data_IF_051923584315
#
_entry.id   IF_051923584315
#
_cell.length_a   1.000
_cell.length_b   1.000
_cell.length_c   1.000
_cell.angle_alpha   90.00
_cell.angle_beta   90.00
_cell.angle_gamma   90.00
#
_symmetry.space_group_name_H-M   'P 1'
#
loop_
_entity.id
_entity.type
_entity.pdbx_description
1 polymer ?
#
# COMPACT_ATOMS: atom_id res chain seq x y z
N UNK A 1 8.28 -65.08 13.74
CA UNK A 1 7.52 -63.13 13.54
C UNK A 1 7.43 -62.50 14.73
N UNK A 2 8.80 -61.47 15.14
CA UNK A 2 8.70 -61.09 16.03
C UNK A 2 7.87 -59.43 15.78
N UNK A 3 7.25 -58.97 16.98
CA UNK A 3 6.29 -57.53 16.28
C UNK A 3 7.50 -56.42 16.81
N UNK A 4 8.02 -55.93 15.60
CA UNK A 4 8.43 -54.67 15.88
C UNK A 4 7.32 -53.38 15.99
N UNK A 5 7.37 -52.55 17.05
CA UNK A 5 6.37 -51.79 17.62
C UNK A 5 7.04 -51.17 18.50
N UNK A 6 8.48 -50.02 17.69
CA UNK A 6 8.51 -48.95 18.69
C UNK A 6 7.65 -47.85 19.02
N UNK A 7 7.82 -48.32 20.41
CA UNK A 7 7.18 -46.77 21.29
C UNK A 7 7.74 -46.11 21.02
N UNK A 8 7.19 -44.71 20.35
CA UNK A 8 7.15 -43.37 20.45
C UNK A 8 6.96 -42.66 21.92
N UNK A 9 7.98 -42.69 22.77
CA UNK A 9 7.95 -42.33 23.97
C UNK A 9 7.41 -40.78 24.00
N UNK A 10 6.55 -40.19 24.51
CA UNK A 10 6.32 -38.89 24.59
C UNK A 10 7.46 -37.70 24.88
N UNK A 11 7.51 -37.14 24.09
CA UNK A 11 8.42 -35.84 24.50
C UNK A 11 8.61 -35.24 25.44
N UNK A 12 9.49 -35.22 26.89
CA UNK A 12 9.41 -34.45 27.68
C UNK A 12 9.75 -33.01 27.42
N UNK A 13 9.12 -31.83 27.50
CA UNK A 13 9.58 -30.57 27.48
C UNK A 13 11.16 -30.49 28.09
N UNK A 14 12.08 -30.27 27.25
CA UNK A 14 13.26 -29.82 27.81
C UNK A 14 12.93 -28.40 28.49
N UNK A 15 13.47 -28.43 29.63
CA UNK A 15 13.47 -27.50 30.78
C UNK A 15 14.57 -26.25 30.22
N UNK A 16 14.96 -25.41 29.13
CA UNK A 16 15.22 -24.80 28.94
C UNK A 16 14.94 -23.13 29.40
N UNK A 17 15.10 -22.55 30.27
CA UNK A 17 15.46 -21.04 31.09
C UNK A 17 15.90 -20.36 30.67
N UNK A 18 15.86 -20.34 28.82
CA UNK A 18 16.07 -18.85 28.33
C UNK A 18 15.46 -18.25 29.34
N UNK A 19 15.91 -16.94 29.73
CA UNK A 19 15.66 -16.32 30.52
C UNK A 19 14.60 -14.58 29.54
N UNK A 20 13.68 -14.96 29.39
CA UNK A 20 12.99 -14.45 28.24
C UNK A 20 12.95 -13.08 28.80
N UNK A 21 13.44 -12.23 28.32
CA UNK A 21 13.49 -10.67 28.83
C UNK A 21 11.90 -10.17 28.40
N UNK A 22 11.59 -10.26 29.40
CA UNK A 22 10.01 -9.99 29.53
C UNK A 22 10.23 -8.54 28.67
N UNK A 23 9.20 -7.77 27.65
CA UNK A 23 9.41 -6.96 27.30
C UNK A 23 8.99 -5.84 28.11
N UNK A 24 9.42 -4.75 29.03
CA UNK A 24 8.48 -4.04 29.69
C UNK A 24 7.32 -3.63 28.80
N UNK A 25 6.30 -2.93 29.59
CA UNK A 25 5.30 -2.03 28.63
C UNK A 25 5.93 -1.10 27.77
N UNK A 26 6.69 -0.22 28.47
CA UNK A 26 7.80 0.80 28.49
C UNK A 26 8.25 0.50 26.74
N UNK A 27 8.69 -0.42 25.55
CA UNK A 27 9.13 -1.25 24.79
C UNK A 27 8.29 -1.03 23.77
N UNK A 28 7.14 -1.69 23.97
CA UNK A 28 5.59 -1.65 23.35
C UNK A 28 5.91 -0.02 22.54
N UNK A 29 5.82 0.98 23.13
CA UNK A 29 5.70 2.25 22.46
C UNK A 29 7.11 3.53 21.84
N UNK A 30 7.97 2.49 23.18
CA UNK A 30 9.18 3.57 22.19
C UNK A 30 10.22 2.93 21.39
N UNK A 31 10.15 1.55 21.39
CA UNK A 31 10.53 1.18 19.89
C UNK A 31 10.07 1.60 18.75
N UNK A 32 9.05 1.44 18.92
CA UNK A 32 7.96 1.89 17.60
C UNK A 32 8.12 3.36 17.34
N UNK A 33 8.32 4.16 18.49
CA UNK A 33 8.44 5.66 18.38
C UNK A 33 9.93 5.86 17.90
N UNK A 34 10.96 5.00 18.36
CA UNK A 34 12.63 5.80 17.82
C UNK A 34 12.90 5.33 16.55
N UNK A 35 12.22 3.98 15.95
CA UNK A 35 11.91 3.36 14.66
C UNK A 35 11.84 4.26 13.65
N UNK A 36 10.05 5.02 13.84
CA UNK A 36 9.46 5.94 13.24
C UNK A 36 9.92 7.70 13.04
N UNK A 37 10.67 8.02 14.18
CA UNK A 37 11.73 9.16 14.31
C UNK A 37 12.97 9.07 13.27
N UNK A 38 14.06 7.83 13.61
CA UNK A 38 15.13 7.62 12.25
C UNK A 38 14.39 7.37 11.19
N UNK A 39 13.41 6.58 10.93
CA UNK A 39 12.53 6.64 9.42
C UNK A 39 12.52 8.14 9.23
N UNK A 40 11.97 9.05 9.77
CA UNK A 40 11.48 10.28 9.80
C UNK A 40 12.57 11.02 8.77
N UNK A 41 13.45 11.17 9.91
CA UNK A 41 14.91 11.61 9.50
C UNK A 41 15.65 11.07 8.25
N UNK A 42 15.62 10.13 8.08
CA UNK A 42 16.46 9.20 6.64
C UNK A 42 15.47 9.73 5.60
N UNK A 43 14.36 9.60 5.27
CA UNK A 43 13.11 10.10 4.46
C UNK A 43 12.75 11.48 4.21
N UNK A 44 12.48 11.90 4.99
CA UNK A 44 11.78 13.70 4.99
C UNK A 44 13.32 14.64 4.63
N UNK A 45 14.38 14.36 5.27
CA UNK A 45 15.26 15.58 4.96
C UNK A 45 16.02 15.30 3.36
N UNK A 46 16.43 14.18 3.31
CA UNK A 46 16.54 13.92 2.03
C UNK A 46 16.13 14.46 1.18
N UNK A 47 15.02 14.25 1.34
CA UNK A 47 13.43 13.95 -0.08
C UNK A 47 13.02 16.04 0.00
N UNK A 48 13.17 15.97 1.29
CA UNK A 48 12.71 17.99 1.56
C UNK A 48 14.30 18.56 0.34
N UNK A 49 15.71 17.92 0.89
CA UNK A 49 16.35 18.54 -0.26
C UNK A 49 16.92 18.37 -1.56
N UNK A 50 16.39 17.43 -1.77
CA UNK A 50 16.27 16.88 -3.26
C UNK A 50 15.08 17.88 -3.70
N UNK A 51 14.32 17.84 -3.14
CA UNK A 51 12.92 18.95 -4.03
C UNK A 51 13.36 20.20 -4.13
N UNK A 52 13.96 20.68 -3.02
CA UNK A 52 14.30 21.96 -2.93
C UNK A 52 15.47 22.74 -3.32
N UNK A 53 16.63 21.73 -3.37
CA UNK A 53 17.77 21.86 -4.00
C UNK A 53 18.34 21.44 -5.29
N UNK A 54 17.89 20.32 -5.66
CA UNK A 54 18.01 20.04 -7.13
C UNK A 54 17.74 20.55 -8.24
N UNK A 55 18.77 20.20 -9.23
CA UNK A 55 19.42 21.45 -10.59
C UNK A 55 17.94 21.25 -11.57
N UNK A 56 17.00 20.54 -10.92
CA UNK A 56 15.77 19.84 -11.87
C UNK A 56 15.08 21.28 -12.36
N UNK A 57 15.75 21.99 -11.61
CA UNK A 57 14.78 23.45 -10.99
C UNK A 57 14.93 24.40 -12.41
N UNK A 58 15.26 24.14 -13.35
CA UNK A 58 15.77 24.92 -14.63
C UNK A 58 14.41 24.79 -15.51
N UNK A 59 13.43 23.58 -15.54
CA UNK A 59 12.84 23.37 -16.05
C UNK A 59 11.24 24.37 -15.84
N UNK A 60 11.16 24.53 -14.32
CA UNK A 60 10.08 25.20 -13.83
C UNK A 60 10.05 26.96 -13.64
N UNK A 61 11.31 27.31 -13.53
CA UNK A 61 11.67 28.90 -14.08
C UNK A 61 11.41 29.14 -15.58
N UNK A 62 11.24 28.24 -16.21
CA UNK A 62 10.48 28.76 -17.67
C UNK A 62 9.49 27.86 -17.66
N UNK A 63 8.15 27.86 -17.27
CA UNK A 63 7.20 27.00 -17.13
C UNK A 63 6.92 27.15 -18.63
N UNK A 64 6.42 26.20 -19.57
CA UNK A 64 6.17 26.52 -20.65
C UNK A 64 4.45 27.53 -20.42
N UNK A 65 4.61 28.29 -21.91
CA UNK A 65 3.27 29.20 -21.13
C UNK A 65 1.67 28.64 -20.98
N UNK A 66 1.37 28.80 -20.48
CA UNK A 66 -0.51 28.09 -19.61
C UNK A 66 -0.68 27.18 -21.14
N UNK A 67 -0.86 25.91 -21.12
CA UNK A 67 -1.22 24.89 -22.12
C UNK A 67 -0.04 24.16 -22.76
N UNK A 68 1.12 23.80 -22.46
CA UNK A 68 2.07 22.98 -23.09
C UNK A 68 1.64 21.61 -22.34
N UNK A 69 0.96 21.12 -22.83
CA UNK A 69 1.13 19.30 -22.26
C UNK A 69 2.52 18.61 -22.60
N UNK A 70 3.16 18.13 -21.32
CA UNK A 70 4.44 17.89 -21.58
C UNK A 70 4.20 16.36 -21.76
N UNK A 71 4.61 16.10 -23.45
CA UNK A 71 3.89 14.96 -24.16
C UNK A 71 5.00 13.98 -23.77
N UNK A 72 5.91 14.06 -23.37
CA UNK A 72 7.08 12.79 -22.77
C UNK A 72 7.48 12.17 -21.46
N UNK A 73 5.69 12.73 -20.53
CA UNK A 73 5.59 11.87 -19.50
C UNK A 73 4.32 10.96 -19.73
N UNK A 74 4.46 9.69 -20.61
CA UNK A 74 3.79 8.63 -20.62
C UNK A 74 2.06 9.37 -21.21
N UNK A 75 0.85 8.57 -21.48
CA UNK A 75 -0.01 9.04 -21.88
C UNK A 75 -1.03 9.95 -21.07
N UNK A 76 -1.59 10.65 -21.64
CA UNK A 76 -1.94 12.23 -21.24
C UNK A 76 -3.09 11.77 -20.09
N UNK A 77 -3.11 11.10 -18.74
CA UNK A 77 -3.88 10.93 -18.07
C UNK A 77 -3.66 12.08 -16.84
N UNK A 78 -4.56 12.74 -16.41
CA UNK A 78 -5.09 13.84 -16.15
C UNK A 78 -4.49 14.10 -15.09
N UNK A 79 -4.31 13.44 -14.18
CA UNK A 79 -3.07 13.19 -12.97
C UNK A 79 -1.68 13.56 -12.88
N UNK A 80 -1.03 13.23 -13.70
CA UNK A 80 0.14 13.45 -14.70
C UNK A 80 0.50 14.63 -15.29
N UNK A 81 -0.60 15.18 -15.81
CA UNK A 81 -0.61 16.22 -16.44
C UNK A 81 -0.70 17.51 -15.69
N UNK A 82 -1.25 17.26 -14.34
CA UNK A 82 -1.96 18.41 -13.66
C UNK A 82 -0.36 19.15 -12.60
N UNK A 83 0.33 20.31 -13.01
CA UNK A 83 1.13 20.85 -12.25
C UNK A 83 0.49 21.54 -10.47
N UNK A 84 0.77 20.64 -9.73
CA UNK A 84 0.38 21.47 -8.69
C UNK A 84 1.15 22.62 -8.04
N UNK A 85 0.26 23.67 -7.68
CA UNK A 85 0.67 24.69 -7.07
C UNK A 85 1.67 24.83 -5.85
N UNK A 86 2.67 25.28 -5.65
CA UNK A 86 3.55 24.53 -4.12
C UNK A 86 2.34 25.26 -3.07
N UNK A 87 2.48 24.22 -1.97
CA UNK A 87 2.16 24.46 -0.90
C UNK A 87 2.22 26.21 0.17
N UNK A 88 1.73 26.50 1.00
CA UNK A 88 1.98 27.21 1.76
C UNK A 88 2.79 27.08 3.11
N UNK A 89 3.58 27.88 3.48
CA UNK A 89 4.35 27.64 4.90
C UNK A 89 5.36 26.50 4.77
N UNK A 90 5.16 26.13 5.89
CA UNK A 90 5.70 24.81 6.13
C UNK A 90 5.39 23.38 5.09
N UNK A 91 4.31 23.64 5.25
CA UNK A 91 3.64 22.31 4.23
C UNK A 91 4.64 22.15 2.59
N UNK A 92 4.79 23.09 2.26
CA UNK A 92 6.12 23.76 0.95
C UNK A 92 6.94 22.57 1.50
N UNK A 93 7.59 22.14 2.48
CA UNK A 93 8.83 21.78 3.05
C UNK A 93 8.72 20.43 3.36
N UNK A 94 7.71 20.22 3.80
CA UNK A 94 7.53 18.59 4.52
C UNK A 94 6.46 17.83 3.66
N UNK A 95 5.61 18.20 3.12
CA UNK A 95 4.77 17.59 2.41
C UNK A 95 4.83 17.69 0.37
N UNK A 96 5.23 18.91 -0.34
CA UNK A 96 5.47 18.97 -1.28
C UNK A 96 6.16 17.68 -1.93
N UNK A 97 7.76 17.16 -1.15
CA UNK A 97 8.38 16.19 -2.19
C UNK A 97 7.69 15.11 -1.91
N UNK A 98 6.04 14.77 -1.03
CA UNK A 98 5.28 13.52 -1.10
C UNK A 98 3.99 13.47 -1.77
N UNK A 99 3.64 14.17 -2.28
CA UNK A 99 2.51 14.80 -2.42
C UNK A 99 2.07 14.13 -4.10
N UNK A 100 3.20 14.11 -5.00
CA UNK A 100 3.38 13.71 -6.22
C UNK A 100 3.11 12.87 -6.55
N UNK A 101 3.00 12.21 -7.67
CA UNK A 101 2.52 10.67 -8.73
C UNK A 101 1.17 10.38 -7.73
N UNK A 102 0.99 9.41 -7.47
CA UNK A 102 -0.62 8.97 -7.05
C UNK A 102 -0.71 9.53 -5.99
N UNK A 103 -0.10 10.29 -5.14
CA UNK A 103 -0.80 11.50 -4.66
C UNK A 103 -1.80 12.51 -5.25
N UNK A 104 -1.35 13.15 -6.48
CA UNK A 104 -2.38 13.50 -7.36
C UNK A 104 -3.63 12.59 -7.53
N UNK A 105 -3.24 11.24 -8.02
CA UNK A 105 -4.89 10.90 -8.01
C UNK A 105 -5.67 10.75 -6.66
N UNK A 106 -4.69 10.04 -5.41
CA UNK A 106 -5.74 10.43 -3.96
C UNK A 106 -6.13 12.25 -4.25
N UNK A 107 -5.53 12.91 -4.20
CA UNK A 107 -6.09 14.53 -4.64
C UNK A 107 -7.32 14.55 -5.23
N UNK A 108 -6.93 14.25 -6.69
CA UNK A 108 -8.59 14.36 -7.54
C UNK A 108 -9.58 13.68 -7.05
N UNK A 109 -9.06 12.44 -6.20
CA UNK A 109 -10.59 11.73 -6.03
C UNK A 109 -10.78 12.48 -4.32
N UNK A 110 -10.27 13.23 -3.84
CA UNK A 110 -10.37 13.87 -2.38
C UNK A 110 -11.05 15.05 -2.54
N UNK A 111 -10.79 15.99 -3.83
CA UNK A 111 -11.24 17.29 -4.24
C UNK A 111 -12.41 17.20 -4.95
N UNK A 112 -12.45 16.03 -5.82
CA UNK A 112 -13.67 15.81 -7.06
C UNK A 112 -14.68 14.70 -7.14
N UNK A 113 -14.10 14.21 -5.84
CA UNK A 113 -14.95 12.43 -5.61
C UNK A 113 -14.74 11.69 -6.81
N UNK A 114 -15.55 10.89 -7.15
CA UNK A 114 -15.67 9.67 -8.19
C UNK A 114 -16.86 10.19 -9.30
N UNK A 115 -16.54 11.30 -9.99
CA UNK A 115 -17.04 12.01 -11.25
C UNK A 115 -16.97 11.13 -11.89
N UNK A 116 -17.69 10.75 -12.72
CA UNK A 116 -17.18 10.00 -14.04
C UNK A 116 -16.25 10.83 -15.33
N UNK A 117 -16.23 11.70 -15.03
CA UNK A 117 -15.66 13.05 -15.89
C UNK A 117 -14.13 12.92 -15.81
N UNK A 118 -13.84 12.35 -14.14
CA UNK A 118 -12.34 12.39 -13.90
C UNK A 118 -12.11 11.02 -14.12
N UNK A 119 -10.75 10.85 -14.94
CA UNK A 119 -10.24 9.86 -15.15
C UNK A 119 -9.84 9.10 -13.97
N UNK A 120 -9.50 7.46 -14.55
CA UNK A 120 -9.18 7.09 -13.24
C UNK A 120 -9.56 6.75 -12.07
N UNK A 121 -10.09 7.36 -11.40
CA UNK A 121 -11.03 7.41 -10.03
C UNK A 121 -11.36 6.38 -9.37
N UNK A 122 -12.02 5.50 -10.28
CA UNK A 122 -12.41 4.58 -9.11
C UNK A 122 -11.20 3.71 -9.13
N UNK A 123 -10.45 3.72 -9.85
CA UNK A 123 -8.87 2.79 -9.54
C UNK A 123 -8.14 2.79 -8.11
N UNK A 124 -8.84 4.55 -7.67
CA UNK A 124 -8.24 4.76 -6.26
C UNK A 124 -9.25 4.78 -5.41
N UNK A 125 -9.11 3.28 -4.22
CA UNK A 125 -10.27 2.68 -3.35
C UNK A 125 -9.99 4.06 -2.19
N UNK A 126 -11.78 4.26 -1.72
CA UNK A 126 -12.05 5.13 -0.91
C UNK A 126 -11.97 5.38 -0.06
N UNK A 127 -11.07 4.67 0.98
CA UNK A 127 -10.69 5.26 2.14
C UNK A 127 -9.97 6.24 2.59
N UNK A 128 -8.51 6.60 1.81
CA UNK A 128 -7.93 7.37 2.29
C UNK A 128 -8.21 8.60 1.37
N UNK A 129 -8.48 8.63 0.29
CA UNK A 129 -9.13 10.05 -0.25
C UNK A 129 -10.47 10.16 0.63
N UNK A 130 -11.10 9.68 0.97
CA UNK A 130 -12.51 10.66 2.09
C UNK A 130 -11.60 10.76 3.25
N UNK A 131 -10.52 10.09 3.70
CA UNK A 131 -9.66 10.63 5.12
C UNK A 131 -9.33 12.24 4.76
N UNK A 132 -8.74 12.30 3.49
CA UNK A 132 -8.01 13.63 2.71
C UNK A 132 -9.18 14.52 3.20
N UNK A 133 -10.27 14.30 2.26
CA UNK A 133 -11.98 15.39 1.99
C UNK A 133 -12.28 15.42 3.32
N UNK A 134 -12.32 14.32 4.22
CA UNK A 134 -12.99 14.91 5.32
C UNK A 134 -12.51 15.62 6.72
N UNK A 135 -10.78 15.16 6.23
CA UNK A 135 -9.99 15.46 6.66
C UNK A 135 -9.49 17.29 6.92
N UNK A 136 -9.79 17.28 5.62
CA UNK A 136 -9.60 19.14 4.79
C UNK A 136 -10.55 19.70 5.04
N UNK A 137 -11.82 19.37 5.54
CA UNK A 137 -13.02 20.15 5.60
C UNK A 137 -13.11 20.26 7.63
N UNK A 138 -12.64 19.25 7.96
CA UNK A 138 -12.51 19.83 9.59
C UNK A 138 -11.27 20.46 9.78
N UNK A 139 -10.41 20.26 9.04
CA UNK A 139 -8.82 21.37 10.04
C UNK A 139 -9.09 22.57 8.69
N UNK A 140 -9.62 22.66 7.84
CA UNK A 140 -9.10 24.00 6.89
C UNK A 140 -7.85 23.09 6.03
N UNK A 141 -6.85 22.48 6.42
CA UNK A 141 -5.94 22.55 5.76
C UNK A 141 -6.03 21.51 4.05
N UNK A 142 -5.26 21.81 3.63
CA UNK A 142 -5.10 20.91 2.28
C UNK A 142 -5.40 19.30 2.25
N UNK A 143 -6.02 18.88 1.05
CA UNK A 143 -6.26 17.01 1.37
C UNK A 143 -5.03 16.80 1.62
N UNK A 144 -3.78 17.08 0.35
CA UNK A 144 -2.62 16.28 0.91
C UNK A 144 -1.94 16.72 1.99
N UNK A 145 -2.02 17.87 3.12
CA UNK A 145 -1.69 17.77 3.94
C UNK A 145 -2.17 16.99 4.40
N UNK A 146 -3.52 16.46 4.68
CA UNK A 146 -3.90 15.94 5.40
C UNK A 146 -3.79 14.03 5.04
N UNK A 147 -3.14 13.79 4.05
CA UNK A 147 -3.01 13.04 3.39
C UNK A 147 -1.44 12.29 4.08
N UNK A 148 -0.78 13.21 4.30
CA UNK A 148 0.91 13.11 4.40
C UNK A 148 0.69 12.83 6.05
N UNK A 149 -0.18 13.67 7.15
CA UNK A 149 -0.20 13.70 8.24
C UNK A 149 -1.04 12.08 8.72
N UNK A 150 -2.04 11.54 7.66
CA UNK A 150 -2.21 10.24 7.70
C UNK A 150 -1.65 9.08 7.38
N UNK A 151 -0.70 9.06 6.39
CA UNK A 151 0.33 7.87 6.29
C UNK A 151 1.39 7.85 7.30
N UNK A 152 1.65 9.39 8.02
CA UNK A 152 3.02 9.59 9.34
C UNK A 152 2.44 8.65 10.38
N UNK A 153 0.90 8.87 10.80
CA UNK A 153 0.41 8.63 11.81
C UNK A 153 -0.07 7.04 11.74
N UNK A 154 -0.39 6.76 10.59
CA UNK A 154 -0.60 5.56 10.54
C UNK A 154 0.61 4.57 10.43
N UNK A 155 1.75 5.09 9.81
CA UNK A 155 2.91 4.33 9.70
C UNK A 155 3.15 4.20 11.47
N UNK A 156 3.59 4.85 12.16
CA UNK A 156 3.91 5.02 13.79
C UNK A 156 2.84 3.43 14.13
N UNK A 157 1.42 3.62 14.10
CA UNK A 157 0.35 2.44 14.39
C UNK A 157 0.80 1.26 14.10
N UNK A 158 1.37 1.52 12.85
CA UNK A 158 1.47 -0.18 11.99
C UNK A 158 2.72 -0.43 12.71
N UNK A 159 3.86 0.47 12.81
CA UNK A 159 5.26 -0.27 13.65
C UNK A 159 4.47 -0.71 14.92
N UNK A 160 4.13 -0.28 15.78
CA UNK A 160 3.37 -0.17 17.18
C UNK A 160 2.43 -1.90 16.63
N UNK A 161 1.71 -2.43 16.35
CA UNK A 161 0.81 -3.51 16.09
C UNK A 161 1.54 -4.19 15.27
N UNK A 162 2.65 -3.75 14.37
CA UNK A 162 3.67 -5.03 14.28
C UNK A 162 4.25 -5.66 15.32
N UNK A 163 5.12 -4.71 15.97
CA UNK A 163 5.66 -4.77 17.37
C UNK A 163 4.60 -5.75 18.32
N UNK A 164 3.84 -5.46 18.41
CA UNK A 164 3.10 -6.31 19.57
C UNK A 164 2.41 -7.71 18.62
N UNK A 165 1.99 -7.55 17.38
CA UNK A 165 1.76 -8.76 16.08
C UNK A 165 2.68 -10.05 16.37
N UNK A 166 4.47 -9.58 16.31
CA UNK A 166 5.54 -10.27 16.52
C UNK A 166 6.01 -10.70 17.54
N UNK A 167 5.82 -9.95 18.72
CA UNK A 167 6.09 -10.08 20.19
C UNK A 167 4.99 -11.81 20.65
N UNK A 168 4.16 -11.79 19.83
CA UNK A 168 3.39 -12.77 20.10
C UNK A 168 3.95 -14.18 20.10
N UNK A 169 4.63 -14.31 19.09
CA UNK A 169 5.42 -15.66 18.84
C UNK A 169 6.52 -15.41 18.93
N UNK A 170 7.08 -14.70 18.56
CA UNK A 170 8.71 -14.57 19.02
C UNK A 170 9.30 -13.32 20.01
N UNK A 171 10.63 -13.18 20.45
CA UNK A 171 11.39 -12.55 21.56
C UNK A 171 11.22 -10.84 20.80
N UNK A 172 11.20 -10.17 21.89
CA UNK A 172 11.07 -8.87 21.62
C UNK A 172 12.60 -8.27 20.47
N UNK A 173 13.55 -8.94 20.95
CA UNK A 173 14.68 -8.68 19.84
C UNK A 173 14.53 -8.76 18.39
N UNK A 174 13.77 -9.91 17.91
CA UNK A 174 12.83 -10.26 16.93
C UNK A 174 12.06 -9.05 15.93
N UNK A 175 11.39 -8.59 17.21
CA UNK A 175 10.44 -7.66 17.12
C UNK A 175 11.28 -6.04 16.71
N UNK A 176 11.94 -6.12 17.49
CA UNK A 176 13.20 -4.53 16.99
C UNK A 176 13.71 -5.02 15.52
N UNK A 177 14.29 -6.37 15.26
CA UNK A 177 14.92 -6.22 14.25
C UNK A 177 13.69 -6.18 13.08
N UNK A 178 12.83 -6.79 13.28
CA UNK A 178 11.57 -6.91 11.93
C UNK A 178 11.34 -5.16 11.41
N UNK A 179 10.97 -4.57 12.60
CA UNK A 179 10.54 -3.02 12.78
C UNK A 179 12.09 -2.19 11.98
N UNK A 180 13.31 -2.23 12.33
CA UNK A 180 14.15 -1.54 11.50
C UNK A 180 14.28 -2.21 10.07
N UNK A 181 14.30 -3.35 9.70
CA UNK A 181 14.06 -3.93 8.66
C UNK A 181 12.76 -3.52 7.64
N UNK A 182 12.00 -3.32 7.95
CA UNK A 182 11.07 -2.78 7.23
C UNK A 182 10.90 -1.52 7.36
N UNK A 183 11.82 -0.46 8.12
CA UNK A 183 11.38 0.74 8.45
C UNK A 183 13.03 1.55 7.45
N UNK A 184 13.91 0.77 6.98
CA UNK A 184 15.14 0.73 6.53
C UNK A 184 15.05 -0.06 4.93
N UNK A 185 13.89 -0.57 4.66
CA UNK A 185 13.54 -0.95 3.44
C UNK A 185 13.97 0.31 2.42
N UNK A 186 14.80 -0.27 1.09
CA UNK A 186 14.97 0.54 0.03
C UNK A 186 13.91 1.74 -0.53
N UNK A 187 12.75 1.33 -0.66
CA UNK A 187 11.30 1.85 -0.76
C UNK A 187 10.68 2.65 0.26
N UNK A 188 11.12 2.24 1.61
CA UNK A 188 10.07 2.33 2.86
C UNK A 188 9.58 4.05 2.50
N UNK A 189 10.43 4.85 2.01
CA UNK A 189 10.16 6.55 1.75
C UNK A 189 8.48 6.32 1.06
N UNK A 190 7.62 5.35 0.79
CA UNK A 190 6.51 5.46 0.83
C UNK A 190 5.64 5.30 1.68
N UNK A 191 6.31 4.99 2.97
CA UNK A 191 5.37 5.28 4.47
C UNK A 191 5.02 6.38 4.82
N UNK A 192 5.46 7.51 3.75
CA UNK A 192 5.13 9.05 3.78
C UNK A 192 4.66 9.64 3.06
N UNK A 193 4.41 9.26 1.57
CA UNK A 193 4.18 9.54 0.53
C UNK A 193 2.54 9.31 0.88
N UNK A 194 2.02 10.54 0.24
CA UNK A 194 0.47 10.84 0.46
C UNK A 194 -0.62 9.80 -0.73
N UNK A 195 0.26 8.24 -0.23
CA UNK A 195 -0.56 7.18 -0.46
C UNK A 195 -1.15 6.57 0.53
N UNK A 196 -1.72 5.40 -0.01
CA UNK A 196 -2.27 4.40 1.05
C UNK A 196 -1.73 3.37 2.04
N UNK A 197 -0.17 2.87 1.30
CA UNK A 197 0.79 2.12 2.41
C UNK A 197 0.77 2.10 3.74
N UNK A 198 1.05 3.20 3.97
CA UNK A 198 1.03 2.99 5.64
C UNK A 198 -0.30 2.58 6.06
N UNK A 199 -1.50 3.23 5.72
CA UNK A 199 -2.71 2.82 6.02
C UNK A 199 -3.08 1.53 6.21
N UNK A 200 -2.82 1.26 4.84
CA UNK A 200 -2.97 -0.05 4.68
C UNK A 200 -2.31 -1.47 5.66
N UNK A 201 -1.13 -1.03 5.73
CA UNK A 201 -0.23 -2.32 6.78
C UNK A 201 -0.85 -1.46 7.92
N UNK A 202 -1.20 -0.78 8.55
CA UNK A 202 -1.36 -0.59 9.93
C UNK A 202 -2.53 -1.51 10.26
N UNK A 203 -4.16 -1.45 8.91
CA UNK A 203 -5.17 -1.94 9.03
C UNK A 203 -4.80 -3.44 8.80
N UNK A 204 -3.91 -3.98 8.08
CA UNK A 204 -3.65 -5.06 7.57
C UNK A 204 -3.17 -5.90 9.13
N UNK A 205 -2.18 -5.26 9.64
CA UNK A 205 -1.46 -5.66 10.54
C UNK A 205 -1.87 -5.93 12.33
N UNK A 206 -3.22 -4.59 12.37
CA UNK A 206 -3.99 -4.76 13.12
C UNK A 206 -4.85 -5.65 13.10
N UNK A 207 -5.61 -5.87 11.59
CA UNK A 207 -6.51 -7.07 11.71
C UNK A 207 -5.96 -8.46 11.63
N UNK A 208 -4.43 -8.60 11.67
CA UNK A 208 -4.22 -9.83 12.01
C UNK A 208 -3.69 -9.81 13.69
N UNK A 209 -3.23 -8.75 14.41
CA UNK A 209 -3.30 -8.94 15.57
C UNK A 209 -4.25 -9.40 16.40
N UNK A 210 -5.66 -8.50 15.84
CA UNK A 210 -6.25 -9.00 16.64
C UNK A 210 -7.49 -10.66 16.19
N UNK A 211 -7.13 -10.69 14.89
CA UNK A 211 -7.15 -12.13 15.00
C UNK A 211 -6.52 -13.19 15.87
N UNK A 212 -5.59 -12.91 15.58
CA UNK A 212 -4.44 -13.62 16.86
C UNK A 212 -4.94 -14.23 17.71
N UNK A 213 -5.44 -13.09 18.55
CA UNK A 213 -6.08 -12.75 20.15
C UNK A 213 -7.55 -13.23 20.17
N UNK A 214 -8.11 -13.48 18.53
CA UNK A 214 -9.39 -14.74 19.13
C UNK A 214 -10.36 -13.22 18.87
N UNK A 215 -10.23 -11.48 18.61
CA UNK A 215 -11.01 -11.21 18.68
C UNK A 215 -11.55 -10.51 17.49
N UNK A 216 -12.88 -11.11 17.07
CA UNK A 216 -12.48 -11.41 15.28
C UNK A 216 -13.53 -9.77 15.10
N UNK A 217 -14.30 -9.88 16.07
CA UNK A 217 -15.50 -8.30 15.35
C UNK A 217 -14.20 -7.36 15.30
N UNK A 218 -13.32 -7.11 15.96
CA UNK A 218 -12.22 -6.02 15.42
C UNK A 218 -11.63 -6.34 14.27
N UNK A 219 -11.45 -7.78 13.87
CA UNK A 219 -10.51 -8.02 13.28
C UNK A 219 -11.10 -7.82 11.95
N UNK A 220 -11.86 -8.13 11.72
CA UNK A 220 -12.97 -8.09 10.46
C UNK A 220 -13.57 -6.46 10.16
N UNK A 221 -13.58 -5.75 11.32
CA UNK A 221 -14.09 -4.39 10.88
C UNK A 221 -13.14 -3.75 10.34
N UNK A 222 -11.55 -3.89 11.19
CA UNK A 222 -10.11 -3.88 10.59
C UNK A 222 -10.55 -4.38 9.21
N UNK A 223 -10.43 -5.24 8.72
CA UNK A 223 -9.76 -5.80 7.42
C UNK A 223 -10.87 -5.51 6.62
N UNK A 224 -11.96 -4.86 6.46
CA UNK A 224 -12.97 -4.50 5.86
C UNK A 224 -12.36 -3.24 5.65
N UNK A 225 -11.82 -2.48 6.37
CA UNK A 225 -11.19 -0.94 6.16
C UNK A 225 -10.07 -1.15 5.30
N UNK A 226 -9.50 -2.16 5.82
CA UNK A 226 -8.19 -2.41 4.65
C UNK A 226 -8.58 -2.58 3.59
N UNK A 227 -9.80 -3.78 3.08
CA UNK A 227 -10.11 -4.05 1.79
C UNK A 227 -11.06 -2.70 1.12
N UNK A 228 -11.20 -1.52 1.91
CA UNK A 228 -11.49 -0.39 1.50
C UNK A 228 -10.30 0.81 0.92
N UNK A 229 -9.14 0.31 1.58
CA UNK A 229 -7.96 1.21 1.36
C UNK A 229 -7.30 0.85 -0.37
N UNK A 230 -7.31 -0.77 -0.44
CA UNK A 230 -6.77 -1.22 -1.65
C UNK A 230 -6.99 -2.30 -1.95
N UNK A 231 -7.94 -3.20 -2.93
CA UNK A 231 -8.07 -4.31 -3.40
C UNK A 231 -7.12 -5.73 -2.33
N UNK A 232 -6.04 -5.22 -2.73
CA UNK A 232 -4.98 -6.27 -2.16
C UNK A 232 -5.62 -6.85 -0.27
N UNK A 233 -6.30 -5.78 0.75
CA UNK A 233 -7.40 -6.16 1.80
C UNK A 233 -7.92 -7.29 1.33
N UNK A 234 -8.63 -8.21 0.45
CA UNK A 234 -9.44 -8.70 0.52
C UNK A 234 -8.82 -10.49 0.64
N UNK A 235 -7.73 -10.53 0.52
CA UNK A 235 -5.90 -11.36 0.84
C UNK A 235 -6.38 -11.66 1.92
N UNK A 236 -7.17 -10.90 3.25
CA UNK A 236 -6.82 -10.94 4.98
C UNK A 236 -7.60 -12.25 4.58
N UNK A 237 -8.88 -12.30 3.82
CA UNK A 237 -9.79 -13.79 4.10
C UNK A 237 -8.98 -15.28 4.24
N UNK A 238 -7.70 -15.29 3.37
CA UNK A 238 -7.10 -16.48 3.49
C UNK A 238 -6.48 -16.77 5.02
N UNK A 239 -5.66 -15.50 5.37
CA UNK A 239 -4.77 -15.46 7.01
C UNK A 239 -5.92 -15.65 7.73
N UNK A 240 -7.24 -14.93 7.84
CA UNK A 240 -8.71 -15.21 8.91
C UNK A 240 -8.83 -16.76 8.74
N UNK A 241 -9.30 -17.26 7.56
CA UNK A 241 -9.94 -18.37 7.25
C UNK A 241 -8.86 -19.75 8.13
N UNK A 242 -7.11 -19.75 7.73
CA UNK A 242 -6.55 -19.97 8.49
C UNK A 242 -6.78 -20.17 10.12
N UNK A 243 -6.53 -19.07 10.70
CA UNK A 243 -6.45 -18.85 12.24
C UNK A 243 -7.67 -19.03 12.47
N UNK A 244 -8.90 -18.98 12.11
CA UNK A 244 -10.02 -19.37 12.54
C UNK A 244 -10.25 -21.03 12.48
N UNK A 245 -10.30 -21.60 11.55
CA UNK A 245 -9.84 -23.04 11.78
C UNK A 245 -8.94 -23.31 12.83
N UNK A 246 -7.63 -23.19 12.88
CA UNK A 246 -7.00 -23.08 13.41
C UNK A 246 -7.81 -23.23 15.36
N UNK A 247 -8.24 -21.92 15.77
CA UNK A 247 -9.02 -21.46 17.00
C UNK A 247 -10.30 -22.18 17.29
N UNK A 248 -10.87 -22.83 16.14
CA UNK A 248 -12.64 -22.96 16.15
C UNK A 248 -12.71 -24.66 15.82
N UNK A 249 -11.58 -24.97 14.91
CA UNK A 249 -11.46 -26.22 14.14
C UNK A 249 -12.65 -26.35 13.01
N UNK A 250 -12.76 -27.73 12.83
CA UNK A 250 -14.29 -28.04 11.87
C UNK A 250 -15.66 -27.79 12.11
N UNK A 251 -15.98 -27.92 12.95
CA UNK A 251 -16.85 -28.00 13.35
C UNK A 251 -17.73 -26.40 13.62
N UNK A 252 -19.18 -26.40 12.62
CA UNK A 252 -19.70 -25.31 12.01
C UNK A 252 -20.30 -24.90 12.94
N UNK A 253 -21.01 -25.74 14.24
CA UNK A 253 -21.46 -24.50 15.50
C UNK A 253 -20.58 -24.33 16.08
N UNK A 254 -19.51 -24.28 16.38
CA UNK A 254 -18.16 -23.25 17.07
C UNK A 254 -18.01 -22.06 15.93
N UNK A 255 -18.42 -22.05 15.24
CA UNK A 255 -18.50 -20.63 13.97
C UNK A 255 -19.44 -19.55 14.24
N UNK A 256 -20.32 -20.13 14.75
CA UNK A 256 -21.19 -18.73 15.17
C UNK A 256 -20.71 -18.46 16.94
N UNK A 257 -21.20 -16.90 16.92
CA UNK A 257 -21.28 -15.92 15.72
C UNK A 257 -20.17 -15.13 14.82
N UNK A 258 -18.44 -15.70 14.89
CA UNK A 258 -17.73 -15.02 15.01
C UNK A 258 -17.41 -15.48 13.04
N UNK A 259 -18.31 -16.26 12.51
CA UNK A 259 -18.05 -16.45 11.25
C UNK A 259 -18.07 -15.55 10.33
N UNK A 260 -19.01 -14.03 10.79
CA UNK A 260 -19.87 -13.06 10.08
C UNK A 260 -17.90 -12.45 9.65
N UNK A 261 -17.73 -11.97 10.86
CA UNK A 261 -16.50 -11.41 10.88
C UNK A 261 -15.17 -11.84 10.30
N UNK A 262 -15.07 -12.81 10.17
CA UNK A 262 -13.81 -13.56 9.07
C UNK A 262 -14.43 -13.17 7.69
N UNK A 263 -15.64 -12.89 7.50
CA UNK A 263 -15.89 -12.06 6.16
C UNK A 263 -16.10 -11.08 5.80
N UNK A 264 -15.94 -10.02 6.94
CA UNK A 264 -15.72 -8.77 6.34
C UNK A 264 -15.25 -7.84 5.36
N UNK A 265 -13.69 -8.39 5.18
CA UNK A 265 -13.34 -8.40 4.24
C UNK A 265 -13.35 -8.02 2.98
N UNK A 266 -14.44 -9.56 2.60
CA UNK A 266 -15.09 -9.60 1.16
C UNK A 266 -15.74 -8.48 0.88
N UNK A 267 -16.66 -7.80 1.78
CA UNK A 267 -17.48 -6.46 1.57
C UNK A 267 -16.90 -5.26 0.94
N UNK A 268 -15.43 -5.17 1.24
CA UNK A 268 -14.88 -3.86 0.96
C UNK A 268 -15.07 -3.63 -0.81
N UNK A 269 -14.44 -5.20 -1.55
CA UNK A 269 -15.18 -4.65 -2.94
C UNK A 269 -16.65 -4.25 -3.54
N UNK A 270 -17.39 -4.74 -2.38
CA UNK A 270 -18.99 -4.92 -2.65
C UNK A 270 -18.90 -3.65 -2.53
N UNK A 271 -18.83 -3.14 -1.20
CA UNK A 271 -19.54 -1.63 -0.63
C UNK A 271 -18.60 -1.08 -1.86
N UNK A 272 -17.50 -0.45 -2.39
CA UNK A 272 -16.73 0.25 -3.00
C UNK A 272 -17.79 0.06 -4.27
N UNK A 273 -17.87 -1.14 -5.33
CA UNK A 273 -18.23 -1.33 -6.50
C UNK A 273 -20.14 -0.75 -6.30
N UNK A 274 -20.63 -0.85 -5.13
CA UNK A 274 -21.83 -0.44 -5.02
C UNK A 274 -21.78 1.24 -4.73
N UNK A 275 -20.75 1.43 -4.15
CA UNK A 275 -20.85 3.40 -3.73
C UNK A 275 -20.12 3.81 -5.64
N UNK A 276 -19.55 2.96 -5.95
CA UNK A 276 -19.57 3.95 -7.63
C UNK A 276 -20.73 4.15 -8.70
N UNK A 277 -21.96 2.72 -8.42
CA UNK A 277 -22.68 2.88 -9.38
C UNK A 277 -23.90 3.95 -9.00
N UNK A 278 -23.31 4.49 -7.73
CA UNK A 278 -24.20 5.64 -7.10
C UNK A 278 -23.70 6.98 -7.61
N UNK A 279 -22.98 7.07 -8.22
CA UNK A 279 -21.46 8.19 -9.01
C UNK A 279 -21.92 8.20 -10.49
N UNK A 280 -23.02 7.10 -11.09
CA UNK A 280 -23.02 6.65 -12.31
C UNK A 280 -21.99 5.77 -13.12
N UNK A 281 -20.98 5.39 -12.50
CA UNK A 281 -19.63 4.63 -12.72
C UNK A 281 -19.78 2.91 -12.52
N UNK A 282 -19.60 2.34 -13.29
CA UNK A 282 -19.95 0.71 -12.92
C UNK A 282 -19.21 0.37 -12.02
N UNK A 283 -20.09 -0.98 -11.59
CA UNK A 283 -20.06 -1.61 -10.42
C UNK A 283 -18.38 -2.80 -10.39
N UNK A 284 -17.81 -2.71 -11.15
CA UNK A 284 -16.13 -3.52 -11.62
C UNK A 284 -14.97 -2.04 -12.04
N UNK A 285 -15.74 -1.10 -11.78
CA UNK A 285 -14.78 -0.40 -12.73
C UNK A 285 -13.79 0.09 -11.90
N UNK A 286 -13.39 -0.18 -10.51
CA UNK A 286 -11.95 -0.49 -10.04
C UNK A 286 -11.44 -1.62 -10.25
N UNK A 287 -11.75 -2.16 -11.01
CA UNK A 287 -10.77 -3.26 -11.70
C UNK A 287 -10.69 -3.20 -13.07
N UNK A 288 -11.42 -2.83 -13.50
CA UNK A 288 -11.78 -2.28 -15.49
C UNK A 288 -10.73 -1.20 -15.78
N UNK A 289 -10.88 -0.22 -14.76
CA UNK A 289 -9.84 0.90 -15.27
C UNK A 289 -8.25 0.70 -15.39
N UNK A 290 -7.64 -0.33 -15.13
CA UNK A 290 -6.40 -0.90 -15.21
C UNK A 290 -6.05 -0.53 -16.93
N UNK A 291 -6.73 -0.06 -17.87
CA UNK A 291 -6.59 0.23 -19.39
C UNK A 291 -5.63 1.61 -19.19
N UNK A 292 -6.17 2.16 -18.28
CA UNK A 292 -4.94 3.78 -18.46
C UNK A 292 -3.32 3.61 -17.76
N UNK A 293 -3.32 2.26 -17.38
CA UNK A 293 -1.68 1.69 -17.23
C UNK A 293 -1.13 0.69 -18.45
N UNK A 294 -2.09 0.98 -19.34
CA UNK A 294 -1.81 -0.21 -20.44
C UNK A 294 -1.95 -1.63 -19.71
N UNK A 295 -2.46 -1.63 -19.11
CA UNK A 295 -2.54 -3.55 -18.04
C UNK A 295 -3.46 -4.06 -18.73
N UNK A 296 -3.51 -5.00 -19.07
CA UNK A 296 -4.82 -6.18 -19.63
C UNK A 296 -4.60 -7.57 -18.41
N UNK A 297 -5.63 -8.34 -18.64
CA UNK A 297 -5.32 -9.42 -17.71
C UNK A 297 -4.24 -10.34 -18.80
N UNK A 298 -3.72 -11.01 -17.74
CA UNK A 298 -2.72 -11.73 -18.67
C UNK A 298 -2.39 -13.49 -17.51
N UNK A 299 -2.41 -14.35 -18.28
CA UNK A 299 -1.40 -15.38 -17.77
C UNK A 299 -0.05 -14.85 -17.10
N UNK A 300 0.73 -15.46 -15.95
CA UNK A 300 2.05 -15.06 -15.67
C UNK A 300 2.96 -15.44 -17.12
N UNK A 301 2.30 -16.82 -17.61
CA UNK A 301 3.29 -17.06 -18.62
C UNK A 301 3.26 -16.53 -20.12
N UNK A 302 2.28 -15.58 -20.05
CA UNK A 302 1.78 -15.03 -21.67
C UNK A 302 2.65 -13.43 -20.79
N UNK A 303 2.81 -13.09 -19.96
CA UNK A 303 2.92 -11.79 -19.35
C UNK A 303 4.87 -11.88 -19.83
N UNK A 304 4.98 -12.93 -19.44
CA UNK A 304 6.66 -13.62 -19.43
C UNK A 304 7.14 -13.77 -21.08
N UNK A 305 6.60 -14.40 -22.02
CA UNK A 305 6.60 -14.72 -22.92
C UNK A 305 6.57 -12.95 -24.06
N UNK A 306 5.43 -11.94 -23.79
CA UNK A 306 5.18 -10.91 -24.16
C UNK A 306 6.10 -10.15 -23.90
N UNK A 307 7.04 -9.86 -22.71
CA UNK A 307 7.98 -9.37 -22.28
C UNK A 307 9.30 -9.34 -23.06
N UNK A 308 9.25 -10.87 -23.21
CA UNK A 308 10.51 -11.28 -23.77
C UNK A 308 10.91 -11.26 -25.63
N UNK A 309 9.47 -11.88 -25.98
CA UNK A 309 9.08 -11.90 -27.62
C UNK A 309 8.23 -10.62 -28.00
N UNK A 310 7.97 -9.62 -27.37
CA UNK A 310 6.98 -9.21 -27.67
C UNK A 310 5.24 -9.11 -27.89
N UNK A 311 4.19 -8.67 -27.61
CA UNK A 311 2.88 -9.24 -28.16
C UNK A 311 1.78 -7.75 -28.53
N UNK A 312 0.44 -8.26 -29.20
CA UNK A 312 -0.26 -7.49 -29.26
C UNK A 312 -1.24 -7.72 -28.53
N UNK A 313 -1.59 -6.99 -27.58
CA UNK A 313 -2.79 -6.96 -26.18
C UNK A 313 -3.97 -6.17 -26.78
N UNK A 314 -4.93 -6.53 -26.55
CA UNK A 314 -6.19 -5.90 -26.25
C UNK A 314 -6.47 -5.44 -25.13
N UNK A 315 -6.28 -4.05 -25.45
CA UNK A 315 -7.10 -3.37 -23.92
C UNK A 315 -8.33 -2.18 -24.11
N UNK A 316 -9.54 -2.54 -23.24
CA UNK A 316 -10.72 -2.01 -23.54
C UNK A 316 -10.26 -0.81 -23.17
N UNK A 317 -10.40 0.75 -23.36
CA UNK A 317 -10.51 2.17 -23.39
C UNK A 317 -11.76 2.21 -23.63
N UNK A 318 -12.67 2.98 -22.83
CA UNK A 318 -13.83 3.61 -22.77
C UNK A 318 -14.86 3.09 -23.77
N UNK A 319 -14.82 1.47 -23.32
CA UNK A 319 -16.01 1.17 -24.36
C UNK A 319 -15.21 0.34 -25.87
N UNK A 320 -14.23 0.90 -26.08
CA UNK A 320 -13.45 0.75 -27.33
C UNK A 320 -12.33 -0.44 -27.11
N UNK A 321 -12.06 -1.19 -28.21
CA UNK A 321 -10.70 -1.74 -27.96
C UNK A 321 -9.69 -1.90 -28.66
N UNK A 322 -8.16 -1.01 -28.32
CA UNK A 322 -7.57 -0.68 -28.60
C UNK A 322 -6.60 -2.39 -28.29
N UNK A 323 -6.13 -2.12 -29.83
CA UNK A 323 -4.64 -3.36 -29.86
C UNK A 323 -3.68 -2.89 -29.00
N UNK A 324 -2.42 -2.80 -27.94
CA UNK A 324 -1.46 -2.35 -28.04
C UNK A 324 -0.15 -3.41 -28.52
N UNK A 325 0.74 -2.97 -28.91
CA UNK A 325 1.63 -3.40 -29.05
C UNK A 325 2.43 -3.38 -28.27
N UNK A 326 3.28 -4.27 -27.63
CA UNK A 326 3.95 -4.58 -26.72
C UNK A 326 5.40 -5.27 -27.01
N UNK A 327 6.54 -3.62 -26.83
CA UNK A 327 7.44 -4.10 -27.32
C UNK A 327 8.58 -5.51 -27.09
N UNK A 328 8.99 -6.64 -27.41
CA UNK A 328 9.90 -7.07 -26.30
C UNK A 328 11.19 -6.47 -25.56
N UNK A 329 11.49 -6.50 -24.23
CA UNK A 329 12.81 -6.15 -23.56
C UNK A 329 13.99 -6.00 -24.79
N UNK A 330 14.43 -4.79 -24.52
CA UNK A 330 15.53 -4.08 -25.46
C UNK A 330 16.85 -4.65 -24.13
N UNK A 331 17.98 -5.60 -24.96
CA UNK A 331 18.73 -6.17 -23.94
C UNK A 331 20.38 -5.13 -23.83
N UNK A 332 19.79 -4.27 -25.50
CA UNK A 332 20.83 -2.86 -25.39
C UNK A 332 21.16 -2.17 -24.16
N UNK A 333 20.86 -2.23 -23.24
CA UNK A 333 20.97 -1.50 -22.32
C UNK A 333 22.02 -2.26 -21.06
N UNK A 334 22.03 -3.46 -21.26
CA UNK A 334 23.17 -3.94 -20.59
C UNK A 334 24.36 -3.63 -21.13
N UNK A 335 24.40 -3.27 -22.64
CA UNK A 335 25.64 -3.04 -23.31
C UNK A 335 26.12 -1.29 -22.82
N UNK A 336 25.13 -0.61 -22.98
CA UNK A 336 25.47 0.35 -22.55
C UNK A 336 25.26 1.17 -20.75
N UNK A 337 25.32 0.18 -19.54
CA UNK A 337 25.46 -0.04 -18.46
C UNK A 337 26.92 -0.42 -18.31
N UNK A 338 27.65 -1.45 -19.08
CA UNK A 338 28.61 -1.14 -19.10
C UNK A 338 29.45 -0.56 -20.27
N UNK A 339 29.53 -0.04 -21.11
CA UNK A 339 30.15 1.17 -22.15
C UNK A 339 30.05 2.52 -21.48
N UNK A 340 29.06 3.11 -20.86
CA UNK A 340 28.62 4.32 -20.41
C UNK A 340 28.13 4.60 -19.09
N UNK A 341 28.84 3.50 -17.90
CA UNK A 341 28.29 4.02 -17.01
C UNK A 341 28.42 5.13 -16.17
N UNK A 342 27.58 6.05 -16.59
CA UNK A 342 27.26 7.34 -15.92
C UNK A 342 26.14 7.40 -14.90
N UNK A 343 26.01 8.79 -14.24
CA UNK A 343 24.59 8.78 -13.47
C UNK A 343 23.51 8.79 -13.90
N UNK A 344 23.51 9.57 -15.39
CA UNK A 344 22.37 9.84 -15.90
C UNK A 344 21.94 8.07 -16.22
N UNK A 345 21.88 7.53 -16.90
CA UNK A 345 21.99 6.30 -17.29
C UNK A 345 21.13 5.47 -15.80
N UNK A 346 21.31 5.31 -14.83
CA UNK A 346 20.79 4.95 -13.22
C UNK A 346 19.54 5.61 -13.35
N UNK A 347 19.73 6.86 -13.53
CA UNK A 347 18.12 7.73 -13.46
C UNK A 347 17.30 7.83 -14.42
#
# INVERSE_FOLDING_TARGET
MTSDTVRINAVKPAASRTRAARSTSTDVWTVPALVWVVHWMLTQIPATLAFHFSAIRTVRENPPRSGVYIEDFGPASGAYGTILDPLGGLAHWVVDPFRNWDGTWYRLVATGGYDPNLEATAAFWPLYPWLMDIGSRVTGWTPETIGYLASNVAFYFALHYLYRLVVLDFNPSVAQRTLWALALFPTAFFFRAVYTESLFLLLAVAALYHARKGEWLVAGIVGLLAALTRSAGVMLLAPFGILFLQQYGWSIRRWFPNAFAVALPALGPVLFGWFLTTKNLGFLDWADQQWQWNRFSATPWRTFDCAINGCSADVRQFGSTQTLDVQPIDWGWIGQLFDNLNWTFIT
#
